data_IF_252408767268
#
_entry.id   IF_252408767268
#
_cell.length_a   1.000
_cell.length_b   1.000
_cell.length_c   1.000
_cell.angle_alpha   90.00
_cell.angle_beta   90.00
_cell.angle_gamma   90.00
#
_symmetry.space_group_name_H-M   'P 1'
#
loop_
_entity.id
_entity.type
_entity.pdbx_description
1 polymer ?
#
# COMPACT_ATOMS: atom_id res chain seq x y z
N UNK A 1 -26.29 6.40 17.06
CA UNK A 1 -25.48 6.61 15.93
C UNK A 1 -26.58 7.71 14.93
N UNK A 2 -25.92 8.77 14.84
CA UNK A 2 -26.94 10.20 14.60
C UNK A 2 -26.73 10.64 13.08
N UNK A 3 -26.17 10.04 12.26
CA UNK A 3 -26.58 10.00 10.92
C UNK A 3 -25.35 10.51 10.10
N UNK A 4 -24.33 11.10 10.76
CA UNK A 4 -23.54 11.73 10.16
C UNK A 4 -22.40 10.66 9.74
N UNK A 5 -21.75 11.35 8.38
CA UNK A 5 -20.36 10.55 7.98
C UNK A 5 -19.22 10.96 8.66
N UNK A 6 -18.76 10.99 9.28
CA UNK A 6 -17.09 11.15 10.14
C UNK A 6 -16.11 10.30 9.46
N UNK A 7 -15.11 11.25 9.00
CA UNK A 7 -13.90 10.80 8.25
C UNK A 7 -13.18 11.51 9.55
N UNK A 8 -11.59 10.62 10.05
CA UNK A 8 -11.29 10.54 10.80
C UNK A 8 -9.91 9.67 10.47
N UNK A 9 -8.08 10.17 10.88
CA UNK A 9 -7.13 9.69 11.11
C UNK A 9 -6.68 8.97 12.19
N UNK A 10 -5.80 7.33 12.17
CA UNK A 10 -5.50 7.04 13.27
C UNK A 10 -3.82 6.48 13.22
N UNK A 11 -2.68 6.44 13.98
CA UNK A 11 -1.66 6.28 13.61
C UNK A 11 -1.76 4.87 14.19
N UNK A 12 -1.84 3.68 13.29
CA UNK A 12 -1.28 2.72 12.93
C UNK A 12 -0.83 2.03 12.31
N UNK A 13 -0.26 0.52 12.04
CA UNK A 13 0.85 0.24 11.11
C UNK A 13 -0.34 -0.70 9.77
N UNK A 14 -1.79 -0.84 9.82
CA UNK A 14 -2.44 -1.07 9.51
C UNK A 14 -3.81 -1.42 9.53
N UNK A 15 -4.88 -1.74 8.82
CA UNK A 15 -6.39 -1.28 8.85
C UNK A 15 -6.95 -2.17 9.99
N UNK A 16 -6.29 -3.27 10.25
CA UNK A 16 -7.16 -4.19 11.58
C UNK A 16 -6.43 -4.03 12.65
N UNK A 17 -5.27 -3.16 12.88
CA UNK A 17 -4.57 -3.16 14.19
C UNK A 17 -5.63 -1.33 14.31
N UNK A 18 -5.94 -1.06 13.59
CA UNK A 18 -6.96 0.37 14.39
C UNK A 18 -7.90 -0.26 15.20
N UNK A 19 -8.86 -1.40 15.17
CA UNK A 19 -9.47 -2.01 16.16
C UNK A 19 -9.52 -2.02 17.56
N UNK A 20 -8.00 -2.59 17.68
CA UNK A 20 -7.49 -2.53 18.98
C UNK A 20 -6.90 -1.15 19.41
N UNK A 21 -6.51 -0.22 18.49
CA UNK A 21 -6.43 1.35 18.95
C UNK A 21 -7.58 1.49 19.35
N UNK A 22 -8.76 1.27 19.15
CA UNK A 22 -9.79 2.49 19.04
C UNK A 22 -9.96 1.63 20.19
N UNK A 23 -10.04 0.57 20.97
CA UNK A 23 -10.68 -0.13 22.14
C UNK A 23 -10.00 0.58 23.03
N UNK A 24 -8.20 0.77 22.86
CA UNK A 24 -7.46 1.08 23.57
C UNK A 24 -7.82 2.66 24.21
N UNK A 25 -8.42 3.27 23.11
CA UNK A 25 -9.10 4.94 23.65
C UNK A 25 -10.33 4.68 23.97
N UNK A 26 -10.57 3.98 24.51
CA UNK A 26 -11.94 3.96 25.32
C UNK A 26 -13.43 3.12 24.62
N UNK A 27 -13.64 3.52 23.37
CA UNK A 27 -14.38 2.94 22.65
C UNK A 27 -15.06 1.75 22.94
N UNK A 28 -16.28 1.82 23.23
CA UNK A 28 -16.84 0.11 23.19
C UNK A 28 -17.24 -0.16 22.73
N UNK A 29 -16.72 -2.02 22.69
CA UNK A 29 -16.71 -3.04 21.17
C UNK A 29 -17.99 -2.66 20.67
N UNK A 30 -19.26 -2.69 21.58
CA UNK A 30 -20.57 -2.73 20.96
C UNK A 30 -20.84 -1.07 19.96
N UNK A 31 -20.32 -0.78 20.13
CA UNK A 31 -20.39 1.01 19.78
C UNK A 31 -19.18 0.59 18.24
N UNK A 32 -18.49 -0.37 18.13
CA UNK A 32 -17.13 -0.39 16.92
C UNK A 32 -19.00 -0.68 15.81
N UNK A 33 -18.62 -1.76 16.19
CA UNK A 33 -19.31 -2.67 14.93
C UNK A 33 -20.50 -2.19 14.20
N UNK A 34 -21.36 -1.17 14.86
CA UNK A 34 -22.21 -0.78 14.29
C UNK A 34 -21.89 1.05 13.58
N UNK A 35 -20.70 1.66 14.10
CA UNK A 35 -20.70 3.09 13.59
C UNK A 35 -19.31 3.05 12.74
N UNK A 36 -18.56 1.63 12.65
CA UNK A 36 -17.34 1.68 11.67
C UNK A 36 -17.64 1.04 10.52
N UNK A 37 -17.63 2.15 9.09
CA UNK A 37 -17.91 1.88 7.71
C UNK A 37 -16.88 1.14 7.12
N UNK A 38 -15.57 1.70 7.33
CA UNK A 38 -14.21 1.44 6.61
C UNK A 38 -13.09 1.60 7.39
N UNK A 39 -12.32 1.26 7.30
CA UNK A 39 -10.54 1.01 7.31
C UNK A 39 -9.84 1.34 6.33
N UNK A 40 -9.08 2.57 5.89
CA UNK A 40 -7.93 2.26 5.24
C UNK A 40 -6.54 2.70 5.40
N UNK A 41 -5.80 1.79 5.25
CA UNK A 41 -4.44 1.66 5.80
C UNK A 41 -3.54 2.48 4.39
N UNK A 42 -3.09 3.54 4.29
CA UNK A 42 -2.00 3.82 3.66
C UNK A 42 -0.73 3.78 3.83
N UNK A 43 -0.04 3.55 2.85
CA UNK A 43 1.91 4.08 2.77
C UNK A 43 1.71 4.79 1.51
N UNK A 44 2.68 5.41 1.45
CA UNK A 44 3.58 6.73 0.13
C UNK A 44 4.64 5.91 0.14
N UNK A 45 4.59 5.40 -1.26
CA UNK A 45 6.26 5.04 -1.87
C UNK A 45 6.38 6.11 -2.61
N UNK A 46 8.07 6.41 -2.88
CA UNK A 46 8.73 7.79 -3.50
C UNK A 46 8.62 6.94 -5.38
N UNK A 47 8.30 8.06 -5.48
CA UNK A 47 8.12 7.22 -7.68
C UNK A 47 9.73 7.99 -8.21
N UNK A 48 10.43 6.95 -8.72
CA UNK A 48 11.47 6.97 -9.14
C UNK A 48 11.55 8.11 -9.94
N UNK A 49 12.65 8.91 -10.32
CA UNK A 49 13.03 10.00 -11.23
C UNK A 49 12.99 9.71 -12.80
N UNK A 50 11.80 10.72 -13.66
CA UNK A 50 11.57 10.27 -14.78
C UNK A 50 12.82 10.74 -15.58
N UNK A 51 13.48 11.40 -15.62
CA UNK A 51 14.87 11.89 -16.19
C UNK A 51 15.73 10.93 -15.90
N UNK A 52 16.32 10.16 -14.95
CA UNK A 52 17.70 9.39 -14.57
C UNK A 52 17.38 8.07 -14.32
N UNK A 53 16.04 7.51 -13.71
CA UNK A 53 16.01 5.96 -13.45
C UNK A 53 15.73 5.14 -14.86
N UNK A 54 16.38 4.45 -14.40
CA UNK A 54 16.72 3.19 -15.44
C UNK A 54 16.20 1.97 -15.18
N UNK A 55 15.92 0.60 -16.14
CA UNK A 55 15.85 -0.54 -16.06
C UNK A 55 16.73 -1.27 -16.02
N UNK A 56 16.83 -2.23 -14.57
CA UNK A 56 17.82 -3.15 -14.86
C UNK A 56 17.10 -4.61 -14.47
N UNK A 57 17.42 -6.04 -15.24
CA UNK A 57 17.36 -7.06 -14.63
C UNK A 57 16.90 -7.51 -13.27
N UNK A 58 15.93 -8.13 -12.67
CA UNK A 58 15.60 -8.42 -11.16
C UNK A 58 16.75 -9.32 -10.87
N UNK A 59 17.03 -10.00 -9.67
CA UNK A 59 17.82 -10.65 -9.67
C UNK A 59 16.66 -12.29 -9.07
N UNK A 60 17.33 -13.12 -8.76
CA UNK A 60 16.72 -14.43 -8.88
C UNK A 60 15.37 -14.05 -7.82
N UNK A 61 15.79 -13.65 -6.86
CA UNK A 61 14.77 -13.62 -5.42
C UNK A 61 13.50 -12.08 -5.97
N UNK A 62 14.03 -11.26 -6.20
CA UNK A 62 13.41 -9.98 -6.61
C UNK A 62 12.02 -10.65 -7.58
N UNK A 63 12.37 -11.35 -8.47
CA UNK A 63 11.84 -11.83 -9.84
C UNK A 63 10.86 -13.02 -9.34
N UNK A 64 10.52 -13.82 -8.53
CA UNK A 64 10.40 -14.79 -7.96
C UNK A 64 9.31 -14.40 -6.93
N UNK A 65 9.99 -13.23 -6.19
CA UNK A 65 8.05 -12.36 -5.50
C UNK A 65 7.79 -11.76 -6.39
N UNK A 66 8.47 -10.77 -7.26
CA UNK A 66 7.42 -10.74 -8.29
C UNK A 66 6.49 -10.96 -8.65
N UNK A 67 7.30 -12.45 -8.79
CA UNK A 67 5.65 -13.21 -10.20
C UNK A 67 4.92 -14.00 -9.15
N UNK A 68 5.10 -14.43 -7.96
CA UNK A 68 4.00 -14.81 -6.77
C UNK A 68 3.07 -13.94 -6.70
N UNK A 69 3.59 -12.47 -6.13
CA UNK A 69 2.68 -11.25 -5.89
C UNK A 69 1.57 -10.66 -7.15
N UNK A 70 2.07 -10.85 -8.27
CA UNK A 70 1.06 -10.58 -9.53
C UNK A 70 0.50 -11.74 -9.75
N UNK A 71 0.92 -13.23 -9.57
CA UNK A 71 -0.06 -14.23 -9.36
C UNK A 71 -1.46 -14.59 -8.93
N UNK A 72 -1.19 -13.74 -7.25
CA UNK A 72 -1.93 -13.67 -6.43
C UNK A 72 -3.14 -12.47 -6.23
N UNK A 73 -2.69 -11.18 -7.18
CA UNK A 73 -3.33 -10.29 -7.20
C UNK A 73 -4.32 -10.50 -8.80
N UNK A 74 -3.87 -11.19 -9.69
CA UNK A 74 -4.34 -11.60 -11.08
C UNK A 74 -5.74 -13.12 -10.21
N UNK A 75 -5.23 -14.01 -9.60
CA UNK A 75 -6.16 -14.73 -8.59
C UNK A 75 -7.18 -14.24 -7.90
N UNK A 76 -7.12 -12.96 -7.34
CA UNK A 76 -7.86 -12.07 -6.86
C UNK A 76 -8.72 -11.41 -7.92
N UNK A 77 -8.28 -11.15 -9.30
CA UNK A 77 -8.92 -9.96 -10.07
C UNK A 77 -8.06 -10.50 -11.64
N UNK A 78 -8.93 -11.22 -11.98
CA UNK A 78 -8.31 -11.46 -13.42
C UNK A 78 -8.26 -10.40 -14.42
N UNK A 79 -9.03 -9.47 -14.56
CA UNK A 79 -8.96 -8.38 -15.69
C UNK A 79 -7.88 -7.47 -14.89
N UNK A 80 -7.08 -7.68 -13.77
CA UNK A 80 -5.99 -6.53 -13.82
C UNK A 80 -5.09 -7.36 -15.15
N UNK A 81 -4.32 -5.71 -15.57
CA UNK A 81 -3.34 -5.59 -16.15
C UNK A 81 -2.03 -5.45 -15.93
N UNK A 82 -1.21 -6.45 -15.33
CA UNK A 82 -0.13 -6.54 -14.33
C UNK A 82 1.02 -6.93 -15.23
N UNK A 83 1.74 -6.36 -16.56
CA UNK A 83 2.92 -6.84 -17.12
C UNK A 83 3.93 -6.30 -16.69
N UNK A 84 4.72 -7.66 -16.25
CA UNK A 84 6.22 -7.68 -16.43
C UNK A 84 7.24 -8.70 -16.94
N UNK A 85 8.17 -7.85 -17.33
CA UNK A 85 9.47 -7.97 -18.31
C UNK A 85 10.56 -8.95 -17.45
N UNK A 86 10.37 -8.82 -16.47
CA UNK A 86 11.71 -9.28 -15.91
C UNK A 86 12.76 -8.23 -15.26
N UNK A 87 12.38 -7.02 -15.78
CA UNK A 87 12.97 -5.57 -15.55
C UNK A 87 12.35 -4.79 -14.25
N UNK A 88 12.92 -4.04 -13.54
CA UNK A 88 12.59 -2.96 -12.18
C UNK A 88 13.31 -2.14 -12.61
N UNK A 89 12.96 -0.50 -12.13
CA UNK A 89 13.32 0.56 -12.22
C UNK A 89 14.28 0.67 -11.13
N UNK A 90 14.98 1.23 -11.34
CA UNK A 90 16.16 1.66 -10.43
C UNK A 90 16.49 3.17 -10.05
N UNK A 91 16.34 3.86 -8.99
CA UNK A 91 17.19 5.13 -8.99
C UNK A 91 18.24 5.04 -8.94
N UNK A 92 18.98 6.43 -9.91
CA UNK A 92 20.29 6.41 -10.15
C UNK A 92 20.82 8.03 -9.52
N UNK A 93 19.81 8.61 -9.35
CA UNK A 93 19.85 10.27 -8.67
C UNK A 93 20.93 11.05 -10.22
N UNK A 94 20.23 12.54 -10.02
CA UNK A 94 20.72 12.79 -11.24
C UNK A 94 20.49 14.36 -10.36
N UNK A 95 20.88 15.52 -11.03
CA UNK A 95 20.68 16.79 -10.56
C UNK A 95 19.17 17.30 -10.80
N UNK A 96 18.28 16.66 -11.14
CA UNK A 96 16.91 17.11 -11.54
C UNK A 96 15.93 16.46 -9.91
N UNK A 97 16.37 15.51 -9.92
CA UNK A 97 16.11 14.97 -8.06
C UNK A 97 16.91 15.08 -6.89
N UNK A 98 17.67 15.95 -6.89
CA UNK A 98 18.95 16.71 -6.07
C UNK A 98 19.54 15.14 -5.58
N UNK A 99 19.98 13.92 -6.34
CA UNK A 99 20.45 13.05 -6.08
C UNK A 99 19.77 11.68 -5.46
N UNK A 100 18.37 11.55 -5.52
CA UNK A 100 17.36 10.82 -4.50
C UNK A 100 16.69 10.00 -5.82
#
# INVERSE_FOLDING_TARGET
MTGHLVFTTLHTNGAIESIPRLLNMGVKPYMLAPSLNLIVAQRLCRKACPSCATKRAANYGEDAEIKESIKKMLDMNPKMNLPYDGQILQAVGCDKCNGT
#
